data_IF_363870730094
#
_entry.id   IF_363870730094
#
_cell.length_a   1.000
_cell.length_b   1.000
_cell.length_c   1.000
_cell.angle_alpha   90.00
_cell.angle_beta   90.00
_cell.angle_gamma   90.00
#
_symmetry.space_group_name_H-M   'P 1'
#
loop_
_entity.id
_entity.type
_entity.pdbx_description
1 polymer ?
#
# COMPACT_ATOMS: atom_id res chain seq x y z
N UNK A 1 4.22 -22.09 -5.03
CA UNK A 1 5.45 -20.77 -4.01
C UNK A 1 4.23 -21.09 -2.55
N UNK A 2 5.62 -20.54 -1.68
CA UNK A 2 4.74 -20.66 -0.71
C UNK A 2 4.40 -18.82 -0.24
N UNK A 3 3.10 -18.99 0.06
CA UNK A 3 2.60 -18.05 0.89
C UNK A 3 3.52 -16.79 1.59
N UNK A 4 3.67 -15.71 1.30
CA UNK A 4 3.92 -15.03 2.50
C UNK A 4 3.76 -15.10 3.75
N UNK A 5 3.94 -14.96 4.81
CA UNK A 5 3.28 -15.54 6.32
C UNK A 5 3.38 -13.45 6.96
N UNK A 6 4.05 -12.79 6.43
CA UNK A 6 4.53 -11.91 6.50
C UNK A 6 3.83 -10.50 5.66
N UNK A 7 2.66 -9.65 6.01
CA UNK A 7 2.09 -8.97 5.19
C UNK A 7 2.33 -7.56 5.16
N UNK A 8 3.04 -6.83 4.58
CA UNK A 8 3.20 -5.40 4.89
C UNK A 8 2.13 -4.43 4.45
N UNK A 9 1.42 -3.88 5.22
CA UNK A 9 0.80 -2.70 4.74
C UNK A 9 0.91 -1.37 4.13
N UNK A 10 2.14 -1.24 4.50
CA UNK A 10 3.00 -0.23 4.29
C UNK A 10 3.76 -0.62 3.40
N UNK A 11 4.35 -0.38 1.58
CA UNK A 11 5.32 -1.04 0.94
C UNK A 11 6.83 -1.20 1.29
N UNK A 12 7.39 -2.10 1.39
CA UNK A 12 8.93 -1.82 1.35
C UNK A 12 9.74 -1.18 1.04
N UNK A 13 9.17 -1.35 -0.84
CA UNK A 13 10.07 0.08 -1.19
C UNK A 13 9.45 1.66 -0.92
N UNK A 14 8.27 1.64 -0.52
CA UNK A 14 8.11 2.95 -0.02
C UNK A 14 8.89 3.23 0.99
N UNK A 15 9.16 2.84 2.03
CA UNK A 15 9.75 2.84 3.52
C UNK A 15 10.98 2.99 3.40
N UNK A 16 11.71 2.42 2.44
CA UNK A 16 13.12 2.73 1.81
C UNK A 16 13.39 4.00 1.65
N UNK A 17 12.76 4.82 1.04
CA UNK A 17 12.74 6.34 1.07
C UNK A 17 13.31 6.93 2.26
N UNK A 18 13.35 6.47 3.53
CA UNK A 18 13.60 7.14 5.01
C UNK A 18 14.38 6.18 5.88
N UNK A 19 15.07 5.46 4.90
CA UNK A 19 16.53 4.80 5.70
C UNK A 19 17.25 5.79 5.75
N UNK A 20 17.98 5.70 7.12
CA UNK A 20 19.06 6.45 7.02
C UNK A 20 20.84 5.45 6.23
N UNK A 21 21.73 5.76 6.47
CA UNK A 21 22.77 5.29 5.41
C UNK A 21 23.06 3.97 5.55
N UNK A 22 22.76 3.47 7.08
CA UNK A 22 22.62 2.11 7.72
C UNK A 22 21.69 0.93 7.23
N UNK A 23 20.86 1.87 6.24
CA UNK A 23 19.36 0.92 6.08
C UNK A 23 18.55 0.77 6.79
N UNK A 24 18.13 1.68 7.91
CA UNK A 24 17.66 1.83 9.26
C UNK A 24 16.63 2.92 9.55
N UNK A 25 15.41 2.70 9.30
CA UNK A 25 14.16 4.45 9.66
C UNK A 25 14.52 4.09 11.58
N UNK A 26 14.33 5.32 11.77
CA UNK A 26 14.26 5.55 13.50
C UNK A 26 12.83 5.66 13.72
N UNK A 27 12.25 4.97 14.70
CA UNK A 27 10.59 4.88 14.80
C UNK A 27 10.82 4.86 16.11
N UNK A 28 9.32 5.89 16.84
CA UNK A 28 9.15 5.78 17.99
C UNK A 28 7.98 4.95 18.56
N UNK A 29 8.38 4.76 19.69
CA UNK A 29 7.46 3.28 20.48
C UNK A 29 7.03 3.74 21.76
N UNK A 30 5.81 3.86 21.31
CA UNK A 30 5.04 4.78 22.42
C UNK A 30 4.62 4.11 23.59
N UNK A 31 4.97 2.30 23.65
CA UNK A 31 4.82 1.96 24.52
C UNK A 31 6.21 1.78 25.89
N UNK A 32 7.14 2.16 25.17
CA UNK A 32 8.59 2.60 25.83
C UNK A 32 8.96 3.99 25.79
N UNK A 33 8.38 4.75 25.62
CA UNK A 33 8.58 6.37 25.47
C UNK A 33 10.37 6.41 24.59
N UNK A 34 10.80 5.73 23.70
CA UNK A 34 11.91 5.63 23.04
C UNK A 34 11.71 5.51 21.87
N UNK A 35 12.71 5.96 20.91
CA UNK A 35 13.32 5.80 19.79
C UNK A 35 13.78 4.22 19.47
N UNK A 36 13.62 3.60 18.27
CA UNK A 36 14.39 2.29 17.72
C UNK A 36 14.32 2.47 16.42
N UNK A 37 15.79 1.90 16.20
CA UNK A 37 16.09 1.67 14.50
C UNK A 37 15.44 0.37 14.30
N UNK A 38 15.16 0.48 12.98
CA UNK A 38 14.14 -0.78 12.61
C UNK A 38 14.43 -1.00 11.44
N UNK A 39 14.58 -2.14 10.55
CA UNK A 39 14.60 -2.23 9.52
C UNK A 39 13.29 -2.52 7.97
N UNK A 40 13.36 -1.79 7.17
CA UNK A 40 11.84 -1.87 6.21
C UNK A 40 10.77 -3.25 6.45
N UNK A 41 11.74 -4.38 6.15
CA UNK A 41 11.34 -5.81 6.07
C UNK A 41 10.96 -5.94 7.24
N UNK A 42 10.70 -5.77 8.98
CA UNK A 42 10.33 -5.66 10.45
C UNK A 42 9.42 -4.29 10.38
N UNK A 43 8.91 -3.91 9.57
CA UNK A 43 8.46 -2.24 10.06
C UNK A 43 6.88 -2.37 9.29
N UNK A 44 5.60 -2.15 10.06
CA UNK A 44 4.43 -1.70 8.96
C UNK A 44 4.03 -3.33 8.37
N UNK A 45 4.05 -4.02 9.41
CA UNK A 45 3.70 -5.44 8.59
C UNK A 45 2.57 -6.16 9.74
N UNK A 46 1.95 -6.97 9.28
CA UNK A 46 1.25 -8.31 10.44
C UNK A 46 1.10 -9.33 9.42
N UNK A 47 1.28 -10.60 10.53
CA UNK A 47 1.12 -11.70 10.17
C UNK A 47 -0.27 -12.05 9.77
N UNK A 48 -0.04 -12.80 8.08
CA UNK A 48 -1.81 -13.23 7.34
C UNK A 48 -2.64 -11.87 7.71
N UNK A 49 -1.93 -10.33 7.45
CA UNK A 49 -2.98 -9.62 6.94
C UNK A 49 -4.09 -9.79 5.79
N UNK A 50 -3.26 -9.95 4.37
CA UNK A 50 -4.00 -10.37 3.29
C UNK A 50 -4.29 -11.75 3.26
N UNK A 51 -4.47 -12.49 4.32
CA UNK A 51 -4.91 -13.96 4.33
C UNK A 51 -6.65 -13.71 4.16
N UNK A 52 -7.12 -14.02 3.28
CA UNK A 52 -8.70 -14.03 2.73
C UNK A 52 -8.88 -15.65 2.07
N UNK A 53 -9.81 -15.94 2.78
CA UNK A 53 -10.12 -17.46 2.44
C UNK A 53 -10.06 -17.25 1.04
N UNK A 54 -10.24 -16.35 0.17
CA UNK A 54 -10.13 -16.03 -1.47
C UNK A 54 -9.05 -15.15 -2.07
N UNK A 55 -9.09 -15.10 -3.10
CA UNK A 55 -7.52 -14.74 -3.73
C UNK A 55 -7.47 -13.47 -4.12
N UNK A 56 -7.67 -12.53 -3.25
CA UNK A 56 -8.14 -10.88 -2.97
C UNK A 56 -6.43 -10.25 -2.89
N UNK A 57 -5.65 -11.03 -2.50
CA UNK A 57 -4.19 -10.20 -2.22
C UNK A 57 -3.75 -10.72 -3.72
N UNK A 58 -3.68 -11.49 -4.63
CA UNK A 58 -3.42 -11.50 -5.81
C UNK A 58 -3.96 -10.93 -6.59
N UNK A 59 -5.42 -11.11 -6.61
CA UNK A 59 -6.44 -10.30 -7.41
C UNK A 59 -6.22 -8.70 -7.24
N UNK A 60 -5.99 -8.38 -6.31
CA UNK A 60 -6.29 -7.11 -5.85
C UNK A 60 -5.10 -6.14 -5.53
N UNK A 61 -4.24 -6.72 -4.20
CA UNK A 61 -3.06 -5.28 -3.89
C UNK A 61 -2.12 -5.71 -4.91
N UNK A 62 -2.02 -6.80 -5.10
CA UNK A 62 -0.72 -7.03 -5.72
C UNK A 62 -0.48 -6.19 -7.44
N UNK A 63 -1.24 -6.45 -7.92
CA UNK A 63 -1.72 -5.29 -9.24
C UNK A 63 -1.88 -4.33 -9.54
N UNK A 64 -3.10 -3.86 -8.88
CA UNK A 64 -3.11 -2.59 -8.93
C UNK A 64 -2.94 -1.65 -8.02
N UNK A 65 -2.09 -2.08 -6.92
CA UNK A 65 -0.98 -1.20 -5.85
C UNK A 65 0.36 -1.28 -5.52
N UNK A 66 0.82 -2.22 -5.95
CA UNK A 66 2.42 -2.52 -6.14
C UNK A 66 2.89 -2.33 -7.53
N UNK A 67 2.56 -2.92 -8.34
CA UNK A 67 3.73 -2.71 -9.94
C UNK A 67 3.32 -1.64 -10.21
N UNK A 68 2.49 -1.06 -10.52
CA UNK A 68 1.94 0.34 -11.28
C UNK A 68 2.98 1.84 -10.35
N UNK A 69 3.63 1.28 -9.31
CA UNK A 69 4.06 2.79 -8.51
C UNK A 69 5.65 2.63 -8.24
N UNK A 70 5.74 1.60 -7.95
CA UNK A 70 7.19 1.31 -7.93
C UNK A 70 8.10 2.33 -8.27
N UNK A 71 8.23 2.63 -10.25
CA UNK A 71 8.84 3.03 -10.65
C UNK A 71 9.09 4.68 -10.37
N UNK A 72 7.02 5.10 -10.06
CA UNK A 72 6.83 6.31 -9.88
C UNK A 72 7.37 6.86 -8.90
N UNK A 73 7.57 6.28 -7.54
CA UNK A 73 8.40 6.38 -5.75
C UNK A 73 9.20 7.40 -6.17
N UNK A 74 10.20 6.66 -7.06
CA UNK A 74 11.81 7.31 -7.02
C UNK A 74 11.59 8.83 -7.98
N UNK A 75 10.83 8.68 -9.30
CA UNK A 75 10.90 9.94 -9.74
C UNK A 75 10.11 11.16 -9.16
N UNK A 76 8.97 10.60 -7.96
CA UNK A 76 8.26 11.72 -7.37
C UNK A 76 9.20 12.11 -6.29
N UNK A 77 10.39 11.38 -5.69
CA UNK A 77 11.39 11.74 -4.82
C UNK A 77 12.48 12.95 -5.39
N UNK A 78 12.51 12.52 -6.59
CA UNK A 78 14.33 12.82 -7.24
C UNK A 78 13.31 14.22 -8.08
N UNK A 79 12.30 14.61 -8.09
CA UNK A 79 11.39 15.63 -9.18
C UNK A 79 10.62 16.57 -8.65
N UNK A 80 10.45 17.84 -8.91
CA UNK A 80 9.58 18.59 -8.43
C UNK A 80 8.59 17.91 -8.76
N UNK A 81 6.72 18.24 -8.25
CA UNK A 81 5.76 17.65 -8.52
C UNK A 81 5.36 18.28 -10.00
N UNK A 82 5.67 19.36 -10.34
CA UNK A 82 5.38 19.81 -11.09
C UNK A 82 5.98 19.32 -12.70
N UNK A 83 6.88 18.55 -12.51
CA UNK A 83 7.41 17.82 -13.71
C UNK A 83 6.68 16.52 -13.60
N UNK A 84 5.88 16.06 -13.19
CA UNK A 84 5.36 14.95 -13.65
C UNK A 84 4.26 15.24 -14.15
N UNK A 85 4.00 13.60 -15.30
CA UNK A 85 2.95 14.38 -16.00
C UNK A 85 1.37 14.04 -15.28
N UNK A 86 0.14 14.66 -15.99
CA UNK A 86 -1.02 14.75 -15.10
C UNK A 86 -0.75 13.07 -14.59
N UNK A 87 -0.83 11.77 -15.73
CA UNK A 87 -0.84 10.28 -14.94
C UNK A 87 -0.56 10.13 -14.56
N UNK A 88 1.07 10.58 -14.24
CA UNK A 88 2.24 10.29 -13.10
C UNK A 88 1.32 10.97 -11.76
N UNK A 89 1.16 11.99 -11.77
CA UNK A 89 0.33 12.45 -10.22
C UNK A 89 -0.60 12.11 -9.88
N UNK A 90 -1.81 11.38 -10.59
CA UNK A 90 -3.08 10.53 -10.87
C UNK A 90 -2.77 9.24 -9.85
N UNK A 91 -1.55 8.68 -10.53
CA UNK A 91 -1.01 7.51 -9.72
C UNK A 91 -0.73 7.61 -8.70
N UNK A 92 0.38 8.85 -8.54
CA UNK A 92 0.36 8.76 -7.01
C UNK A 92 -0.38 8.79 -5.94
N UNK A 93 -1.09 9.75 -6.43
CA UNK A 93 -2.43 10.06 -5.76
C UNK A 93 -3.46 8.66 -5.13
N UNK A 94 -3.83 8.16 -6.18
CA UNK A 94 -4.03 6.95 -6.14
C UNK A 94 -3.46 5.88 -5.21
N UNK A 95 -1.74 5.79 -5.25
CA UNK A 95 -0.78 5.18 -4.50
C UNK A 95 -1.33 5.61 -3.25
N UNK A 96 -1.24 6.78 -2.94
CA UNK A 96 -1.29 7.55 -1.28
C UNK A 96 -3.33 6.71 -0.93
N UNK A 97 -4.39 7.31 -1.95
CA UNK A 97 -5.63 6.26 -1.32
C UNK A 97 -5.81 4.83 -1.21
N UNK A 98 -5.01 4.20 -1.51
CA UNK A 98 -4.74 2.79 -1.88
C UNK A 98 -3.94 2.26 -0.40
N UNK A 99 -2.76 2.89 -0.17
CA UNK A 99 -2.28 3.02 0.84
C UNK A 99 -3.58 3.12 2.37
N UNK A 100 -4.07 3.56 2.59
CA UNK A 100 -5.33 4.01 2.91
C UNK A 100 -6.18 2.90 3.53
N UNK A 101 -6.28 1.95 2.33
CA UNK A 101 -7.21 1.04 2.07
C UNK A 101 -6.74 -0.35 3.04
N UNK A 102 -4.93 -0.34 2.65
CA UNK A 102 -3.92 -1.51 3.40
C UNK A 102 -4.01 -1.04 4.78
N UNK A 103 -4.49 -0.12 5.66
CA UNK A 103 -4.60 -0.27 7.05
C UNK A 103 -5.38 -1.45 8.15
N UNK A 104 -4.43 -2.00 8.83
CA UNK A 104 -4.65 -3.14 8.96
C UNK A 104 -5.98 -2.73 9.58
N UNK A 105 -6.61 -1.47 10.11
CA UNK A 105 -8.31 -1.37 10.28
C UNK A 105 -9.39 -1.28 9.71
N UNK A 106 -9.15 -0.97 7.98
CA UNK A 106 -9.85 -1.27 7.39
C UNK A 106 -9.67 -2.54 6.41
N UNK A 107 -8.93 -3.16 6.69
CA UNK A 107 -8.57 -4.81 6.14
C UNK A 107 -9.40 -5.64 7.00
N UNK A 108 -9.52 -5.47 8.14
CA UNK A 108 -10.28 -6.24 9.60
C UNK A 108 -11.79 -5.63 8.89
N UNK A 109 -11.94 -4.54 8.56
CA UNK A 109 -13.59 -3.89 8.51
C UNK A 109 -13.77 -4.84 6.91
N UNK A 110 -12.89 -4.52 5.66
CA UNK A 110 -12.99 -5.82 4.22
C UNK A 110 -13.24 -6.97 5.11
N UNK A 111 -12.47 -7.44 6.00
CA UNK A 111 -12.89 -9.24 6.23
C UNK A 111 -14.20 -9.18 7.20
N UNK A 112 -15.00 -8.49 7.27
CA UNK A 112 -16.50 -8.55 8.10
C UNK A 112 -17.14 -8.89 6.96
N UNK A 113 -17.18 -8.55 6.15
CA UNK A 113 -18.28 -8.58 4.54
C UNK A 113 -18.09 -9.57 4.11
N UNK A 114 -19.13 -10.65 4.40
CA UNK A 114 -19.43 -11.71 3.78
C UNK A 114 -19.00 -11.81 2.53
N UNK A 115 -19.02 -10.92 2.12
CA UNK A 115 -19.34 -11.12 0.32
C UNK A 115 -18.62 -10.57 -0.24
N UNK A 116 -17.59 -11.46 -1.14
CA UNK A 116 -16.42 -11.09 -1.98
C UNK A 116 -17.02 -10.39 -3.40
N UNK A 117 -18.56 -10.51 -3.50
CA UNK A 117 -18.69 -9.61 -4.51
C UNK A 117 -19.06 -8.50 -4.08
N UNK A 118 -19.71 -7.94 -2.53
CA UNK A 118 -19.74 -6.64 -2.25
C UNK A 118 -18.42 -5.95 -2.49
N UNK A 119 -17.65 -6.74 -2.08
CA UNK A 119 -15.95 -5.96 -1.61
C UNK A 119 -15.44 -5.24 -3.46
N UNK A 120 -16.06 -6.44 -4.47
CA UNK A 120 -15.53 -6.24 -5.94
C UNK A 120 -16.59 -4.65 -6.60
N UNK A 121 -17.82 -4.95 -6.10
CA UNK A 121 -18.80 -3.92 -6.75
C UNK A 121 -18.31 -2.27 -5.85
N UNK A 122 -18.18 -2.74 -4.40
CA UNK A 122 -18.29 -1.24 -3.66
C UNK A 122 -16.83 -0.42 -4.03
N UNK A 123 -15.78 -1.50 -3.88
CA UNK A 123 -14.40 -0.73 -3.76
C UNK A 123 -14.03 -0.15 -5.46
N UNK A 124 -14.24 -0.99 -6.30
CA UNK A 124 -14.47 -0.85 -7.51
C UNK A 124 -15.08 0.40 -7.97
N UNK A 125 -16.25 0.58 -7.99
CA UNK A 125 -17.03 1.81 -7.60
C UNK A 125 -16.61 2.97 -7.37
N UNK A 126 -16.21 2.86 -5.93
CA UNK A 126 -15.84 3.85 -5.17
C UNK A 126 -14.04 4.34 -6.17
N UNK A 127 -13.49 3.63 -6.67
CA UNK A 127 -11.94 3.51 -7.06
C UNK A 127 -12.03 4.17 -8.11
N UNK A 128 -13.29 3.66 -9.46
CA UNK A 128 -13.44 4.53 -10.57
C UNK A 128 -14.59 5.48 -10.58
N UNK A 129 -15.41 5.74 -9.11
CA UNK A 129 -15.59 7.02 -9.35
C UNK A 129 -14.49 8.27 -8.63
N UNK A 130 -13.35 8.19 -7.66
CA UNK A 130 -12.08 8.77 -7.40
C UNK A 130 -11.64 9.07 -8.39
N UNK A 131 -11.09 7.87 -9.31
CA UNK A 131 -9.86 8.01 -10.49
C UNK A 131 -10.35 8.12 -11.76
N UNK A 132 -11.74 7.71 -12.05
CA UNK A 132 -12.17 8.31 -13.05
C UNK A 132 -12.50 7.08 -14.40
N UNK A 133 -13.13 6.95 -14.65
CA UNK A 133 -13.25 4.99 -15.79
C UNK A 133 -12.53 5.15 -16.98
N UNK A 134 -12.24 6.49 -17.25
CA UNK A 134 -10.95 6.03 -19.05
C UNK A 134 -9.83 5.77 -18.06
N UNK A 135 -9.07 5.53 -16.67
CA UNK A 135 -7.69 5.32 -16.55
C UNK A 135 -7.93 3.69 -16.30
N UNK A 136 -8.99 2.70 -16.48
CA UNK A 136 -8.59 1.68 -15.97
C UNK A 136 -8.41 1.04 -17.10
N UNK A 137 -8.47 1.23 -18.10
CA UNK A 137 -7.55 0.17 -19.79
C UNK A 137 -6.69 0.57 -20.51
#
# INVERSE_FOLDING_TARGET
MSNPVKHHFIPQFYLRNWQNQEGRICCFRKQSDRFDLVVPKNLANQNNLYKFDSEIESIFITPFVDNPFSPLINKARDYPLERLTINEKLKIISFILLLHLRNPIEIKKIKSYQDESFLKNELFNQLEDDIGKDDFF
#
